data_IF_092421535996
#
_entry.id   IF_092421535996
#
_cell.length_a   1.000
_cell.length_b   1.000
_cell.length_c   1.000
_cell.angle_alpha   90.00
_cell.angle_beta   90.00
_cell.angle_gamma   90.00
#
_symmetry.space_group_name_H-M   'P 1'
#
loop_
_entity.id
_entity.type
_entity.pdbx_description
1 polymer ?
#
# COMPACT_ATOMS: atom_id res chain seq x y z
N UNK A 1 54.47 -16.97 -13.79
CA UNK A 1 54.18 -15.77 -12.70
C UNK A 1 53.74 -14.87 -13.62
N UNK A 2 52.48 -15.10 -14.16
CA UNK A 2 51.81 -14.04 -15.44
C UNK A 2 50.35 -13.23 -14.65
N UNK A 3 51.27 -11.72 -14.77
CA UNK A 3 50.23 -10.54 -14.13
C UNK A 3 48.88 -10.71 -15.29
N UNK A 4 47.89 -11.17 -14.31
CA UNK A 4 46.28 -10.85 -15.13
C UNK A 4 46.03 -8.93 -14.92
N UNK A 5 46.19 -8.57 -16.22
CA UNK A 5 46.16 -6.79 -15.84
C UNK A 5 44.64 -6.84 -15.59
N UNK A 6 44.49 -5.67 -14.95
CA UNK A 6 42.69 -5.87 -14.60
C UNK A 6 42.24 -4.29 -15.54
N UNK A 7 41.75 -4.97 -16.71
CA UNK A 7 41.04 -4.75 -18.00
C UNK A 7 39.71 -5.66 -18.12
N UNK A 8 39.39 -6.81 -17.82
CA UNK A 8 38.43 -7.50 -18.42
C UNK A 8 37.63 -8.45 -17.17
N UNK A 9 37.09 -7.52 -16.31
CA UNK A 9 35.98 -7.62 -15.28
C UNK A 9 34.71 -6.95 -16.31
N UNK A 10 34.16 -8.49 -16.99
CA UNK A 10 32.78 -8.24 -17.77
C UNK A 10 31.84 -7.13 -16.92
N UNK A 11 31.82 -6.51 -17.34
CA UNK A 11 30.80 -5.47 -15.92
C UNK A 11 29.45 -5.82 -16.62
N UNK A 12 28.72 -7.10 -15.86
CA UNK A 12 27.48 -7.26 -16.34
C UNK A 12 26.24 -6.45 -16.06
N UNK A 13 25.36 -6.08 -17.26
CA UNK A 13 24.96 -5.04 -17.57
C UNK A 13 23.89 -5.07 -16.22
N UNK A 14 24.25 -4.30 -15.53
CA UNK A 14 23.26 -3.84 -13.69
C UNK A 14 22.38 -2.96 -14.19
N UNK A 15 21.90 -3.18 -15.76
CA UNK A 15 20.37 -2.86 -15.78
C UNK A 15 19.33 -4.06 -16.05
N UNK A 16 19.76 -5.32 -15.99
CA UNK A 16 18.89 -6.57 -15.92
C UNK A 16 18.18 -6.90 -14.78
N UNK A 17 18.67 -6.87 -13.73
CA UNK A 17 18.79 -7.15 -12.29
C UNK A 17 17.49 -6.30 -11.45
N UNK A 18 17.73 -5.34 -11.58
CA UNK A 18 16.38 -4.67 -10.95
C UNK A 18 15.78 -3.44 -11.83
N UNK A 19 14.94 -2.94 -12.13
CA UNK A 19 13.90 -2.82 -13.36
C UNK A 19 14.31 -1.29 -13.10
N UNK A 20 14.79 -0.63 -14.45
CA UNK A 20 15.05 1.50 -14.75
C UNK A 20 15.17 2.07 -13.09
N UNK A 21 14.14 2.39 -12.59
CA UNK A 21 14.04 2.76 -11.36
C UNK A 21 15.45 2.27 -10.28
N UNK A 22 14.85 1.10 -9.93
CA UNK A 22 16.25 0.15 -9.05
C UNK A 22 17.61 0.39 -9.29
N UNK A 23 18.10 0.40 -10.68
CA UNK A 23 19.23 0.39 -11.38
C UNK A 23 19.44 2.11 -10.98
N UNK A 24 18.82 2.93 -11.09
CA UNK A 24 19.50 4.27 -11.33
C UNK A 24 19.19 4.66 -9.54
N UNK A 25 18.50 4.43 -8.83
CA UNK A 25 18.49 4.40 -7.33
C UNK A 25 20.08 4.36 -6.72
N UNK A 26 20.15 2.62 -7.05
CA UNK A 26 21.60 2.11 -6.59
C UNK A 26 22.65 2.70 -7.19
N UNK A 27 22.17 3.29 -8.38
CA UNK A 27 23.89 3.92 -9.04
C UNK A 27 24.08 5.14 -8.55
N UNK A 28 22.83 6.29 -7.45
CA UNK A 28 23.00 7.39 -6.98
C UNK A 28 22.73 7.33 -5.93
N UNK A 29 23.28 6.33 -4.97
CA UNK A 29 23.65 6.11 -3.95
C UNK A 29 21.90 6.62 -3.10
N UNK A 30 21.03 5.82 -3.55
CA UNK A 30 19.44 5.87 -3.22
C UNK A 30 18.91 7.60 -3.44
N UNK A 31 19.79 8.58 -3.70
CA UNK A 31 19.23 9.87 -3.76
C UNK A 31 18.14 9.78 -4.61
N UNK A 32 17.03 11.01 -4.10
CA UNK A 32 15.51 10.92 -4.89
C UNK A 32 16.09 11.53 -6.21
N UNK A 33 16.70 12.72 -6.01
CA UNK A 33 16.72 13.76 -7.10
C UNK A 33 17.48 12.93 -8.35
N UNK A 34 17.69 12.08 -8.23
CA UNK A 34 18.54 11.06 -9.47
C UNK A 34 17.46 10.61 -10.24
N UNK A 35 16.27 10.41 -10.17
CA UNK A 35 15.37 10.06 -10.70
C UNK A 35 14.92 11.22 -11.30
N UNK A 36 15.24 12.45 -11.40
CA UNK A 36 15.21 13.53 -12.42
C UNK A 36 15.98 13.32 -13.31
N UNK A 37 16.93 12.53 -14.44
CA UNK A 37 17.72 12.59 -15.01
C UNK A 37 17.70 12.76 -16.50
N UNK A 38 18.19 14.32 -16.83
CA UNK A 38 18.00 14.70 -18.13
C UNK A 38 16.93 16.11 -18.20
N UNK A 39 17.18 16.88 -17.52
CA UNK A 39 16.76 17.89 -17.30
C UNK A 39 16.66 19.33 -17.98
N UNK A 40 15.90 19.16 -19.32
CA UNK A 40 16.05 20.39 -20.28
C UNK A 40 15.16 21.19 -19.69
N UNK A 41 13.80 21.30 -19.10
CA UNK A 41 12.80 21.60 -18.60
C UNK A 41 13.22 22.70 -17.31
N UNK A 42 12.87 23.59 -17.63
CA UNK A 42 12.35 24.79 -16.90
C UNK A 42 11.74 24.83 -14.91
N UNK A 43 12.20 25.67 -14.19
CA UNK A 43 11.26 25.11 -13.14
C UNK A 43 10.13 25.72 -13.27
N UNK A 44 9.39 26.57 -13.34
CA UNK A 44 8.06 26.99 -13.87
C UNK A 44 7.83 25.50 -14.63
N UNK A 45 7.53 25.05 -15.51
CA UNK A 45 7.42 23.73 -15.68
C UNK A 45 7.45 22.58 -14.71
N UNK A 46 7.97 22.33 -14.24
CA UNK A 46 8.08 21.64 -12.82
C UNK A 46 7.12 21.65 -12.13
N UNK A 47 7.18 23.04 -11.51
CA UNK A 47 5.67 23.64 -10.47
C UNK A 47 4.51 22.63 -11.12
N UNK A 48 4.10 23.45 -12.86
CA UNK A 48 3.49 22.84 -13.37
C UNK A 48 2.81 21.38 -13.09
N UNK A 49 4.24 21.08 -13.34
CA UNK A 49 3.82 19.44 -13.32
C UNK A 49 3.52 18.85 -12.25
N UNK A 50 4.05 19.46 -11.05
CA UNK A 50 3.94 18.71 -9.48
C UNK A 50 3.02 18.85 -9.31
N UNK A 51 2.07 20.04 -9.38
CA UNK A 51 0.61 20.54 -8.97
C UNK A 51 -0.21 19.69 -9.32
N UNK A 52 -0.16 19.52 -10.51
CA UNK A 52 -1.13 18.82 -11.53
C UNK A 52 -0.73 17.09 -11.32
N UNK A 53 0.21 16.92 -10.68
CA UNK A 53 0.12 15.75 -10.21
C UNK A 53 -0.42 15.07 -8.64
N UNK A 54 0.18 16.48 -7.60
CA UNK A 54 -0.93 16.40 -6.56
C UNK A 54 -2.48 16.54 -6.89
N UNK A 55 -2.90 17.31 -7.61
CA UNK A 55 -4.10 17.44 -7.80
C UNK A 55 -5.02 16.44 -8.23
N UNK A 56 -4.22 15.23 -9.35
CA UNK A 56 -4.57 14.48 -9.39
C UNK A 56 -4.80 12.89 -8.62
N UNK A 57 -3.92 13.07 -7.74
CA UNK A 57 -3.34 12.36 -6.54
C UNK A 57 -4.93 12.03 -5.85
N UNK A 58 -5.52 13.55 -5.39
CA UNK A 58 -5.72 13.57 -4.44
C UNK A 58 -7.14 13.10 -4.49
N UNK A 59 -8.03 13.29 -5.90
CA UNK A 59 -9.44 13.14 -6.55
C UNK A 59 -10.12 11.70 -5.90
N UNK A 60 -9.39 10.96 -5.45
CA UNK A 60 -9.45 9.67 -5.25
C UNK A 60 -9.76 8.70 -3.72
N UNK A 61 -8.53 8.98 -3.14
CA UNK A 61 -8.25 8.30 -1.65
C UNK A 61 -9.77 8.48 -0.69
N UNK A 62 -9.93 7.72 -0.42
CA UNK A 62 -11.22 7.97 0.72
C UNK A 62 -10.81 7.19 1.47
N UNK A 63 -10.49 5.49 1.48
CA UNK A 63 -9.58 4.84 2.26
C UNK A 63 -8.49 5.12 3.03
N UNK A 64 -7.44 5.65 2.29
CA UNK A 64 -6.22 5.62 2.53
C UNK A 64 -6.08 7.12 3.60
N UNK A 65 -7.04 7.52 2.93
CA UNK A 65 -7.07 9.41 3.35
C UNK A 65 -7.63 8.84 5.05
N UNK A 66 -8.73 8.07 5.33
CA UNK A 66 -8.90 7.64 6.63
C UNK A 66 -8.26 7.28 7.58
N UNK A 67 -7.49 6.24 6.78
CA UNK A 67 -6.22 5.54 7.62
C UNK A 67 -5.31 6.16 8.05
N UNK A 68 -5.52 7.39 7.27
CA UNK A 68 -4.03 8.71 7.63
C UNK A 68 -5.08 9.59 8.62
N UNK A 69 -5.91 10.33 8.56
CA UNK A 69 -6.67 10.67 9.05
C UNK A 69 -6.49 10.07 11.01
N UNK A 70 -6.59 8.61 11.00
CA UNK A 70 -6.69 7.96 12.27
C UNK A 70 -5.91 7.63 12.89
N UNK A 71 -3.99 7.91 12.50
CA UNK A 71 -3.36 8.03 12.69
C UNK A 71 -2.68 6.26 12.53
N UNK A 72 -3.25 5.66 11.53
CA UNK A 72 -2.80 4.30 11.89
C UNK A 72 -1.93 3.78 10.85
N UNK A 73 -1.10 4.85 10.52
CA UNK A 73 0.28 4.87 10.06
C UNK A 73 1.65 4.54 10.78
N UNK A 74 2.22 3.56 9.72
CA UNK A 74 3.28 3.11 10.88
C UNK A 74 4.35 3.55 10.12
N UNK A 75 5.26 4.28 11.04
CA UNK A 75 6.45 5.20 10.16
C UNK A 75 7.67 4.04 9.75
N UNK A 76 8.15 3.42 9.29
CA UNK A 76 9.62 2.99 8.78
C UNK A 76 10.31 3.80 8.79
N UNK A 77 11.67 4.00 9.68
CA UNK A 77 12.71 4.60 9.03
C UNK A 77 13.66 3.83 7.90
N UNK A 78 13.90 4.72 7.11
CA UNK A 78 14.43 4.63 6.07
C UNK A 78 13.91 3.52 4.96
N UNK A 79 12.37 3.78 4.97
CA UNK A 79 11.52 2.42 4.17
C UNK A 79 12.43 2.10 2.23
N UNK A 80 12.86 3.21 1.99
CA UNK A 80 13.21 2.78 0.72
C UNK A 80 14.42 1.52 0.68
N UNK A 81 15.27 1.40 1.78
CA UNK A 81 16.23 0.47 1.97
C UNK A 81 15.74 -0.92 2.48
N UNK A 82 14.67 -0.49 2.88
CA UNK A 82 14.21 -2.09 4.12
C UNK A 82 13.17 -2.70 3.03
N UNK A 83 13.31 -3.73 2.82
CA UNK A 83 12.31 -4.42 1.73
C UNK A 83 11.02 -5.21 2.42
N UNK A 84 11.38 -5.56 4.01
CA UNK A 84 10.39 -6.16 4.90
C UNK A 84 10.28 -5.81 6.36
N UNK A 85 9.05 -5.35 6.67
CA UNK A 85 9.20 -5.26 8.30
C UNK A 85 8.62 -6.28 8.96
N UNK A 86 9.14 -6.78 9.83
CA UNK A 86 9.15 -8.05 10.46
C UNK A 86 8.30 -7.53 12.18
N UNK A 87 7.63 -8.35 11.86
CA UNK A 87 6.85 -8.26 13.72
C UNK A 87 6.89 -9.46 14.32
N UNK A 88 6.61 -9.75 15.65
CA UNK A 88 6.20 -10.47 16.59
C UNK A 88 5.22 -10.67 16.39
N UNK A 89 4.07 -11.90 16.69
CA UNK A 89 2.99 -12.35 17.08
C UNK A 89 3.38 -13.24 18.22
N UNK A 90 2.45 -13.00 19.19
CA UNK A 90 2.50 -13.53 20.79
C UNK A 90 1.42 -14.54 21.42
N UNK A 91 1.18 -15.52 21.42
CA UNK A 91 0.43 -16.76 21.46
C UNK A 91 -0.18 -16.38 22.85
N UNK A 92 -1.75 -16.56 23.16
CA UNK A 92 -2.02 -16.06 24.29
C UNK A 92 -1.79 -17.62 25.15
N UNK A 93 -2.22 -17.68 26.40
CA UNK A 93 -1.23 -18.09 27.04
C UNK A 93 -2.77 -18.93 27.69
N UNK A 94 -2.73 -20.53 28.47
CA UNK A 94 -3.51 -21.29 29.21
C UNK A 94 -4.85 -20.30 30.13
N UNK A 95 -5.90 -20.42 30.01
CA UNK A 95 -6.97 -19.99 31.41
C UNK A 95 -6.61 -20.36 32.60
N UNK A 96 -6.55 -19.33 33.79
CA UNK A 96 -6.82 -19.62 35.30
C UNK A 96 -7.25 -20.71 35.81
N UNK A 97 -6.64 -21.29 36.63
CA UNK A 97 -6.97 -22.70 37.37
C UNK A 97 -7.70 -22.16 38.21
N UNK A 98 -9.01 -22.46 38.40
CA UNK A 98 -9.96 -22.20 39.93
C UNK A 98 -9.78 -22.87 40.69
N UNK A 99 -9.15 -22.81 41.97
CA UNK A 99 -9.12 -23.64 43.43
C UNK A 99 -9.49 -23.36 44.36
N UNK A 100 -10.51 -24.12 44.96
CA UNK A 100 -10.56 -23.65 46.62
C UNK A 100 -9.75 -24.14 47.81
N UNK A 101 -8.39 -24.51 47.64
CA UNK A 101 -7.57 -24.71 48.42
C UNK A 101 -6.28 -24.48 48.24
N UNK A 102 -6.06 -23.57 46.90
CA UNK A 102 -4.56 -23.10 46.49
C UNK A 102 -3.09 -23.95 46.28
N UNK A 103 -3.53 -25.01 46.91
CA UNK A 103 -2.38 -26.32 47.20
C UNK A 103 -2.55 -26.68 45.78
N UNK A 104 -3.24 -26.52 44.68
CA UNK A 104 -2.55 -27.29 43.15
C UNK A 104 -1.81 -26.08 42.54
N UNK A 105 -0.85 -26.55 42.24
CA UNK A 105 0.21 -25.38 41.49
C UNK A 105 0.01 -25.60 39.99
N UNK A 106 -0.61 -24.24 39.38
CA UNK A 106 -0.75 -23.68 38.54
C UNK A 106 0.32 -24.31 37.47
N UNK A 107 0.00 -24.48 36.66
CA UNK A 107 1.01 -25.07 34.92
C UNK A 107 2.02 -23.61 34.35
N UNK A 108 3.29 -23.84 34.53
CA UNK A 108 4.20 -22.68 34.30
C UNK A 108 3.81 -22.53 32.51
N UNK A 109 2.79 -21.75 31.91
CA UNK A 109 2.84 -21.65 30.71
C UNK A 109 4.07 -20.39 30.49
N UNK A 110 4.15 -20.84 28.98
CA UNK A 110 5.35 -19.69 28.35
C UNK A 110 4.74 -19.21 26.74
N UNK A 111 4.67 -18.20 26.87
CA UNK A 111 4.38 -17.66 25.63
C UNK A 111 4.83 -17.82 24.41
N UNK A 112 4.53 -18.62 23.07
CA UNK A 112 5.39 -18.52 21.64
C UNK A 112 4.99 -17.38 21.34
N UNK A 113 6.40 -17.14 20.46
CA UNK A 113 6.59 -15.94 19.65
C UNK A 113 6.44 -16.42 18.18
N UNK A 114 5.63 -16.12 17.21
CA UNK A 114 6.26 -15.92 15.69
C UNK A 114 6.58 -15.14 15.16
N UNK A 115 7.47 -15.20 13.94
CA UNK A 115 8.24 -13.67 13.30
C UNK A 115 7.12 -14.12 12.12
N UNK A 116 6.62 -12.94 12.11
CA UNK A 116 5.60 -12.46 10.27
C UNK A 116 6.35 -11.08 10.37
N UNK A 117 6.15 -11.69 9.00
CA UNK A 117 6.58 -10.53 7.80
C UNK A 117 6.15 -9.77 6.94
N UNK A 118 5.87 -8.50 6.72
CA UNK A 118 5.03 -7.48 6.03
C UNK A 118 5.85 -6.67 5.01
N UNK A 119 5.94 -7.39 3.69
CA UNK A 119 6.91 -6.93 2.37
C UNK A 119 6.62 -5.34 1.55
N UNK A 120 7.31 -4.81 1.94
CA UNK A 120 7.36 -2.91 1.41
C UNK A 120 7.45 -3.01 0.14
N UNK A 121 6.69 -2.70 -0.75
CA UNK A 121 6.84 -2.74 -2.50
C UNK A 121 6.94 -1.19 -2.56
N UNK A 122 7.42 -1.05 -3.86
CA UNK A 122 7.71 0.27 -4.64
C UNK A 122 6.52 0.35 -5.51
N UNK A 123 5.62 1.22 -5.57
CA UNK A 123 4.68 1.45 -6.87
C UNK A 123 5.32 2.08 -7.85
N UNK A 124 5.49 2.45 -8.80
CA UNK A 124 5.43 3.33 -9.99
C UNK A 124 5.29 2.70 -11.50
N UNK A 125 4.86 4.55 -11.54
CA UNK A 125 4.64 4.26 -13.32
C UNK A 125 5.45 5.30 -13.91
N UNK A 126 5.97 5.14 -14.64
CA UNK A 126 7.50 6.34 -15.97
C UNK A 126 5.94 6.44 -16.64
N UNK A 127 6.33 7.95 -17.18
CA UNK A 127 6.15 8.90 -18.32
C UNK A 127 7.28 9.89 -18.91
N UNK A 128 7.02 10.11 -19.99
CA UNK A 128 8.41 10.43 -20.46
C UNK A 128 7.33 11.82 -21.20
N UNK A 129 8.39 12.94 -21.45
CA UNK A 129 7.65 14.33 -23.14
C UNK A 129 9.25 13.91 -23.79
N UNK A 130 8.28 13.91 -24.85
CA UNK A 130 9.37 14.56 -26.22
C UNK A 130 10.02 15.85 -26.17
N UNK A 131 11.64 16.05 -26.40
CA UNK A 131 11.86 17.26 -26.59
C UNK A 131 11.49 18.24 -27.88
N UNK A 132 10.55 17.79 -28.05
CA UNK A 132 9.71 18.49 -29.57
C UNK A 132 8.71 18.91 -28.41
N UNK A 133 7.77 18.06 -27.97
CA UNK A 133 6.88 18.62 -27.03
C UNK A 133 7.13 20.05 -26.03
N UNK A 134 8.55 19.95 -25.15
CA UNK A 134 8.87 20.66 -24.41
C UNK A 134 9.28 22.08 -25.55
N UNK A 135 9.91 21.92 -26.49
CA UNK A 135 9.96 22.79 -27.54
C UNK A 135 8.97 23.59 -28.19
N UNK A 136 7.98 23.24 -28.54
CA UNK A 136 6.49 23.70 -28.76
C UNK A 136 6.07 24.55 -27.46
N UNK A 137 6.21 24.23 -26.61
CA UNK A 137 5.26 24.61 -25.30
C UNK A 137 6.48 26.23 -24.93
N UNK A 138 7.50 26.28 -25.43
CA UNK A 138 8.43 27.10 -25.13
C UNK A 138 8.16 28.00 -25.99
N UNK A 139 8.41 27.61 -27.59
CA UNK A 139 8.59 29.27 -28.37
C UNK A 139 6.91 29.20 -28.75
N UNK A 140 6.05 28.37 -28.50
CA UNK A 140 4.61 27.75 -29.24
C UNK A 140 3.30 28.66 -28.18
N UNK A 141 3.67 29.44 -27.11
CA UNK A 141 2.83 30.09 -26.29
C UNK A 141 1.63 28.97 -26.08
N UNK A 142 1.64 28.20 -25.92
CA UNK A 142 0.67 26.76 -25.63
C UNK A 142 0.99 26.16 -24.13
N UNK A 143 0.73 26.25 -23.28
CA UNK A 143 1.13 25.19 -21.69
C UNK A 143 1.71 23.84 -22.45
N UNK A 144 2.59 23.16 -21.04
CA UNK A 144 3.13 21.78 -21.24
C UNK A 144 1.80 20.96 -21.58
N UNK A 145 1.64 20.02 -22.18
CA UNK A 145 0.73 19.40 -22.15
C UNK A 145 0.94 17.76 -21.00
N UNK A 146 0.15 18.30 -19.57
CA UNK A 146 0.42 17.24 -18.68
C UNK A 146 -0.68 16.43 -18.39
N UNK A 147 -1.01 16.28 -19.76
CA UNK A 147 -2.21 15.20 -19.52
C UNK A 147 -1.74 13.68 -19.25
N UNK A 148 -0.69 13.25 -19.66
CA UNK A 148 0.02 12.19 -18.92
C UNK A 148 0.92 11.82 -17.82
N UNK A 149 0.86 12.50 -16.93
CA UNK A 149 1.42 13.27 -15.99
C UNK A 149 0.42 12.97 -14.80
N UNK A 150 -0.90 13.65 -15.39
CA UNK A 150 -2.03 12.98 -14.58
C UNK A 150 -2.64 12.14 -14.26
N UNK A 151 -2.67 11.22 -15.46
CA UNK A 151 -2.82 9.82 -15.59
C UNK A 151 -1.90 9.02 -14.74
N UNK A 152 -0.90 8.99 -15.17
CA UNK A 152 0.33 8.14 -14.17
C UNK A 152 0.17 8.48 -12.82
N UNK A 153 -0.67 9.43 -12.22
CA UNK A 153 -0.84 9.57 -11.15
C UNK A 153 -1.45 9.47 -10.60
N UNK A 154 -2.87 9.17 -11.18
CA UNK A 154 -4.21 8.30 -11.07
C UNK A 154 -4.15 6.99 -10.94
N UNK A 155 -3.15 6.02 -11.84
CA UNK A 155 -2.73 5.05 -11.78
C UNK A 155 -2.56 4.28 -10.84
N UNK A 156 -1.06 5.41 -10.09
CA UNK A 156 -0.54 5.05 -8.94
C UNK A 156 -1.47 4.98 -7.55
N UNK A 157 -2.32 5.84 -7.40
CA UNK A 157 -3.19 6.36 -6.69
C UNK A 157 -4.44 5.52 -6.98
N UNK A 158 -4.90 4.59 -7.47
CA UNK A 158 -5.65 3.61 -8.14
C UNK A 158 -5.27 2.59 -7.42
N UNK A 159 -4.13 1.90 -7.33
CA UNK A 159 -3.02 1.06 -7.29
C UNK A 159 -3.00 1.03 -5.62
N UNK A 160 -2.47 2.01 -5.42
CA UNK A 160 -2.85 1.96 -3.58
C UNK A 160 -4.04 2.09 -2.90
N UNK A 161 -5.13 2.62 -3.82
CA UNK A 161 -6.25 1.83 -3.12
C UNK A 161 -6.88 0.69 -3.18
N UNK A 162 -6.45 0.15 -4.50
CA UNK A 162 -6.86 -0.96 -4.34
C UNK A 162 -6.27 -2.88 -3.87
N UNK A 163 -4.95 -2.45 -3.58
CA UNK A 163 -3.85 -2.81 -2.19
C UNK A 163 -4.60 -2.68 -1.11
N UNK A 164 -5.41 -1.80 -0.61
CA UNK A 164 -5.84 -1.58 0.53
C UNK A 164 -6.90 -2.26 0.60
N UNK A 165 -8.02 -2.50 -0.57
CA UNK A 165 -9.45 -3.35 -0.52
C UNK A 165 -8.78 -5.08 -0.60
N UNK A 166 -8.69 -5.09 -2.03
CA UNK A 166 -7.69 -6.60 -2.27
C UNK A 166 -6.53 -7.16 -1.98
N UNK A 167 -5.95 -6.33 -1.02
CA UNK A 167 -4.51 -6.52 -0.93
C UNK A 167 -3.52 -7.01 -2.16
N UNK A 168 -2.20 -7.72 -1.83
CA UNK A 168 -1.79 -8.39 -2.97
C UNK A 168 -1.17 -9.49 -2.93
N UNK A 169 -2.75 -10.08 -3.40
CA UNK A 169 -1.92 -11.89 -3.39
C UNK A 169 -1.46 -12.65 -4.36
N UNK A 170 -0.97 -11.70 -5.20
CA UNK A 170 0.04 -11.93 -6.04
C UNK A 170 1.14 -11.29 -5.70
N UNK A 171 1.73 -10.46 -4.48
CA UNK A 171 3.11 -10.12 -4.26
C UNK A 171 3.37 -10.72 -3.11
N UNK A 172 4.15 -11.90 -3.33
CA UNK A 172 4.36 -12.59 -2.22
C UNK A 172 6.12 -12.19 -1.95
N UNK A 173 6.60 -11.41 -0.92
CA UNK A 173 8.30 -11.14 -0.82
C UNK A 173 8.67 -11.36 0.52
N UNK A 174 9.84 -12.35 0.70
CA UNK A 174 10.38 -12.64 2.14
C UNK A 174 9.54 -13.72 3.12
N UNK A 175 8.28 -14.38 1.77
CA UNK A 175 7.54 -15.08 3.11
C UNK A 175 6.65 -13.65 3.40
N UNK A 176 6.45 -12.72 3.24
CA UNK A 176 5.56 -12.41 3.91
C UNK A 176 4.18 -11.40 2.51
N UNK A 177 2.93 -11.83 2.65
CA UNK A 177 1.66 -10.97 2.06
C UNK A 177 1.11 -10.11 2.50
N UNK A 178 0.59 -9.01 1.25
CA UNK A 178 0.20 -8.16 1.70
C UNK A 178 -1.58 -8.37 1.85
N UNK A 179 -1.91 -8.37 3.19
CA UNK A 179 -3.55 -8.51 2.91
C UNK A 179 -4.06 -7.19 3.11
N UNK A 180 -5.26 -7.22 2.20
CA UNK A 180 -6.34 -6.18 2.18
C UNK A 180 -7.21 -6.83 2.98
N UNK A 181 -8.77 -5.28 3.14
CA UNK A 181 -9.92 -5.61 3.88
C UNK A 181 -10.15 -6.94 3.21
N UNK A 182 -10.56 -7.29 1.92
CA UNK A 182 -11.14 -8.33 1.46
C UNK A 182 -10.33 -9.58 1.93
N UNK A 183 -8.93 -9.53 2.29
CA UNK A 183 -8.20 -10.60 1.71
C UNK A 183 -7.86 -11.34 3.17
N UNK A 184 -7.51 -10.41 4.05
CA UNK A 184 -7.37 -10.94 5.53
C UNK A 184 -7.62 -12.34 6.32
N UNK A 185 -6.82 -13.38 7.11
CA UNK A 185 -7.39 -14.43 7.46
C UNK A 185 -8.44 -14.28 8.30
N UNK A 186 -8.38 -12.71 9.32
CA UNK A 186 -8.95 -12.60 10.53
C UNK A 186 -10.13 -11.85 10.38
N UNK A 187 -10.46 -12.04 8.80
CA UNK A 187 -11.87 -11.39 8.82
C UNK A 187 -13.11 -12.42 9.32
N UNK A 188 -14.04 -11.64 9.16
CA UNK A 188 -15.50 -12.05 9.73
C UNK A 188 -16.47 -11.66 8.50
N UNK A 189 -17.26 -12.99 7.62
CA UNK A 189 -17.25 -12.70 6.59
C UNK A 189 -18.78 -13.01 7.09
N UNK A 190 -19.95 -12.42 6.30
CA UNK A 190 -21.72 -12.22 7.10
C UNK A 190 -21.92 -12.68 5.44
N UNK A 191 -22.79 -13.74 4.80
CA UNK A 191 -23.64 -13.50 3.83
C UNK A 191 -24.77 -12.58 3.77
N UNK A 192 -24.52 -11.91 2.54
CA UNK A 192 -25.57 -10.90 2.42
C UNK A 192 -26.94 -11.90 2.28
N UNK A 193 -28.42 -11.19 2.57
CA UNK A 193 -29.68 -12.14 2.88
C UNK A 193 -30.66 -12.10 1.39
N UNK A 194 -30.45 -12.72 0.69
CA UNK A 194 -31.45 -13.38 -0.48
C UNK A 194 -31.81 -12.18 -1.50
N UNK A 195 -31.23 -10.83 -1.53
CA UNK A 195 -31.23 -9.92 -2.51
C UNK A 195 -30.05 -8.90 -2.15
N UNK A 196 -29.59 -8.65 -3.49
CA UNK A 196 -28.78 -7.17 -3.69
C UNK A 196 -29.29 -6.04 -2.56
N UNK A 197 -28.16 -5.04 -2.24
CA UNK A 197 -28.71 -3.98 -1.82
C UNK A 197 -29.54 -2.80 -2.63
N UNK A 198 -29.31 -3.24 -3.92
CA UNK A 198 -29.84 -2.60 -5.05
C UNK A 198 -31.35 -2.54 -5.39
N UNK A 199 -32.10 -3.79 -4.37
CA UNK A 199 -33.10 -3.93 -4.32
C UNK A 199 -33.94 -4.30 -3.47
N UNK A 200 -33.47 -4.11 -2.19
CA UNK A 200 -33.41 -4.33 -1.00
C UNK A 200 -34.47 -3.22 -0.74
N UNK A 201 -35.29 -3.38 0.87
CA UNK A 201 -36.24 -2.31 1.75
C UNK A 201 -34.80 -1.55 2.48
N UNK A 202 -34.81 -0.56 2.84
CA UNK A 202 -34.11 0.19 4.03
C UNK A 202 -34.08 -0.47 5.11
N UNK A 203 -35.51 -0.97 5.34
CA UNK A 203 -35.57 -1.95 6.75
C UNK A 203 -34.51 -3.00 6.89
N UNK A 204 -34.40 -4.20 5.98
CA UNK A 204 -33.72 -5.24 6.07
C UNK A 204 -31.83 -4.60 5.51
N UNK A 205 -31.82 -3.73 4.86
CA UNK A 205 -30.37 -2.63 5.08
C UNK A 205 -30.09 -2.77 6.34
N UNK A 206 -30.72 -2.09 7.49
CA UNK A 206 -30.72 -1.54 8.96
C UNK A 206 -30.06 -2.53 9.33
N UNK A 207 -30.78 -3.72 9.44
CA UNK A 207 -30.95 -4.93 9.90
C UNK A 207 -29.72 -5.80 10.07
N UNK A 208 -29.11 -5.80 8.37
CA UNK A 208 -28.05 -6.09 8.01
C UNK A 208 -26.92 -5.70 8.97
N UNK A 209 -26.91 -4.20 8.56
CA UNK A 209 -25.68 -3.87 9.52
C UNK A 209 -25.47 -3.77 10.74
N UNK A 210 -26.93 -3.28 11.67
CA UNK A 210 -26.91 -3.87 12.70
C UNK A 210 -26.31 -5.44 12.86
N UNK A 211 -26.97 -6.36 12.20
CA UNK A 211 -26.29 -8.20 12.30
C UNK A 211 -24.69 -7.70 11.90
N UNK A 212 -23.87 -7.23 11.11
CA UNK A 212 -22.74 -7.24 11.37
C UNK A 212 -22.38 -6.82 12.36
N UNK A 213 -22.44 -5.43 13.02
CA UNK A 213 -22.22 -4.78 14.26
C UNK A 213 -22.21 -5.81 15.15
N UNK A 214 -22.75 -6.16 15.47
CA UNK A 214 -22.48 -7.84 16.36
C UNK A 214 -22.12 -8.55 16.40
N UNK A 215 -21.69 -9.01 14.94
CA UNK A 215 -20.87 -10.15 14.73
C UNK A 215 -18.91 -9.27 15.20
N UNK A 216 -19.32 -8.03 14.82
CA UNK A 216 -17.74 -7.28 15.09
C UNK A 216 -17.83 -7.34 17.17
N UNK A 217 -18.76 -7.35 17.56
CA UNK A 217 -19.14 -7.22 19.38
C UNK A 217 -18.64 -8.27 19.25
N UNK A 218 -18.82 -10.11 18.71
CA UNK A 218 -18.98 -11.18 19.36
C UNK A 218 -17.32 -11.34 19.25
N UNK A 219 -16.94 -10.70 18.44
CA UNK A 219 -15.44 -11.04 17.97
C UNK A 219 -14.31 -10.20 18.77
N UNK A 220 -14.92 -8.87 19.85
CA UNK A 220 -14.33 -8.17 20.60
C UNK A 220 -13.79 -7.65 19.68
N UNK A 221 -13.97 -7.06 18.99
CA UNK A 221 -13.87 -5.71 17.96
C UNK A 221 -14.87 -4.51 18.27
N UNK A 222 -14.20 -3.80 19.63
CA UNK A 222 -14.88 -2.58 19.82
C UNK A 222 -14.44 -1.38 19.54
N UNK A 223 -15.14 -0.18 19.28
CA UNK A 223 -14.94 0.87 18.47
C UNK A 223 -15.72 1.91 17.53
N UNK A 224 -15.36 2.51 16.99
CA UNK A 224 -15.87 3.66 15.67
C UNK A 224 -16.34 2.67 14.72
N UNK A 225 -17.16 2.26 14.15
CA UNK A 225 -17.52 1.47 13.14
C UNK A 225 -17.48 2.37 11.73
N UNK A 226 -16.84 1.77 10.80
CA UNK A 226 -16.94 3.06 9.97
C UNK A 226 -17.45 1.72 8.13
N UNK A 227 -18.80 2.52 7.68
CA UNK A 227 -18.96 1.39 6.56
C UNK A 227 -18.38 2.06 5.34
N UNK A 228 -17.76 1.19 4.11
CA UNK A 228 -17.33 1.91 3.12
C UNK A 228 -18.36 0.97 2.43
N UNK A 229 -19.04 1.79 1.61
CA UNK A 229 -20.14 1.42 0.70
C UNK A 229 -19.62 1.57 -1.31
N UNK A 230 -19.68 1.08 -1.59
CA UNK A 230 -19.54 1.57 -3.56
C UNK A 230 -20.63 1.56 -4.06
N UNK A 231 -20.01 2.68 -4.67
CA UNK A 231 -20.81 3.69 -5.68
C UNK A 231 -22.01 3.16 -5.61
N UNK A 232 -21.84 1.74 -6.33
CA UNK A 232 -23.37 1.05 -6.70
C UNK A 232 -24.73 1.22 -5.94
N UNK A 233 -24.30 1.18 -4.76
CA UNK A 233 -25.42 0.91 -3.64
C UNK A 233 -25.37 2.79 -2.90
N UNK A 234 -24.64 3.81 -3.40
CA UNK A 234 -24.26 4.60 -2.30
C UNK A 234 -25.70 5.39 -2.45
N UNK A 235 -26.69 5.46 -3.36
CA UNK A 235 -27.79 6.13 -4.12
C UNK A 235 -29.12 5.20 -3.88
N UNK A 236 -28.87 3.94 -3.43
CA UNK A 236 -30.32 3.45 -3.34
C UNK A 236 -31.31 3.38 -2.37
#
# INVERSE_FOLDING_TARGET
MGLITPGDANVGNINEVGGAVAAKLLRNNMDVECLRTNETLLHEEWLTIDKVVLEAAQLRQVGVADLRSRGLTHTVPNGLSKTVLGYQDMSDIEDAVASMDGLTRGERDRPEYDLAYLPLPIIHKDFSFTAREIAESRNGGQPLDTTMASMAAQKVTEKVENWLYQGSGTFTYGGGTIYGYEDAPQRTTRSMATAAWDTDTAANILTQVIAMKQDLIDDRRYGPYVLYVPTAYETV
#
